data_IF_111161523129
#
_entry.id   IF_111161523129
#
_cell.length_a   1.000
_cell.length_b   1.000
_cell.length_c   1.000
_cell.angle_alpha   90.00
_cell.angle_beta   90.00
_cell.angle_gamma   90.00
#
_symmetry.space_group_name_H-M   'P 1'
#
loop_
_entity.id
_entity.type
_entity.pdbx_description
1 polymer ?
#
# COMPACT_ATOMS: atom_id res chain seq x y z
N UNK A 1 -4.57 29.76 1.43
CA UNK A 1 -3.39 28.98 1.89
C UNK A 1 -2.55 29.06 0.86
N UNK A 2 -1.00 29.37 1.16
CA UNK A 2 -0.16 29.47 -0.14
C UNK A 2 0.11 28.39 -0.98
N UNK A 3 -0.02 27.84 -2.54
CA UNK A 3 -0.25 27.23 -3.38
C UNK A 3 1.16 26.76 -3.12
N UNK A 4 2.55 27.22 -2.25
CA UNK A 4 3.71 26.22 -1.86
C UNK A 4 3.51 25.83 -0.96
N UNK A 5 2.90 25.84 -0.24
CA UNK A 5 2.54 25.41 1.46
C UNK A 5 1.97 24.21 1.21
N UNK A 6 0.79 24.00 0.48
CA UNK A 6 -0.09 22.58 -0.32
C UNK A 6 0.88 21.75 -0.74
N UNK A 7 1.66 22.21 -1.84
CA UNK A 7 2.62 21.35 -3.16
C UNK A 7 3.78 20.60 -2.19
N UNK A 8 4.13 21.35 -1.02
CA UNK A 8 4.98 20.91 -0.34
C UNK A 8 4.29 19.80 0.91
N UNK A 9 3.29 20.03 1.33
CA UNK A 9 2.50 19.43 1.88
C UNK A 9 1.98 18.04 1.46
N UNK A 10 1.63 18.05 0.46
CA UNK A 10 1.19 16.77 -0.50
C UNK A 10 2.64 15.92 -0.99
N UNK A 11 3.57 16.52 -1.48
CA UNK A 11 4.84 16.03 -1.39
C UNK A 11 5.12 14.90 -0.30
N UNK A 12 5.40 15.66 0.49
CA UNK A 12 5.70 15.16 2.26
C UNK A 12 4.96 13.95 2.14
N UNK A 13 3.93 13.93 2.32
CA UNK A 13 2.69 12.92 2.85
C UNK A 13 2.75 12.31 1.43
N UNK A 14 2.94 11.66 0.44
CA UNK A 14 2.97 11.04 -0.92
C UNK A 14 4.84 10.60 -0.31
N UNK A 15 5.44 10.88 0.01
CA UNK A 15 6.96 10.48 0.19
C UNK A 15 6.89 9.69 1.75
N UNK A 16 5.99 9.86 2.67
CA UNK A 16 6.19 8.74 3.65
C UNK A 16 4.80 7.90 3.75
N UNK A 17 3.97 8.33 2.89
CA UNK A 17 2.86 7.09 2.98
C UNK A 17 3.79 6.34 2.14
N UNK A 18 4.00 6.34 1.12
CA UNK A 18 4.85 5.41 0.07
C UNK A 18 5.75 4.35 1.09
N UNK A 19 6.72 5.09 1.79
CA UNK A 19 7.70 4.25 2.63
C UNK A 19 7.18 3.54 3.47
N UNK A 20 5.53 3.70 3.97
CA UNK A 20 4.62 2.60 4.99
C UNK A 20 4.65 1.53 4.27
N UNK A 21 3.64 1.95 3.15
CA UNK A 21 2.51 0.70 3.04
C UNK A 21 2.53 1.07 0.76
N UNK A 22 3.30 1.19 0.87
CA UNK A 22 3.52 1.37 -0.92
C UNK A 22 2.40 2.51 -1.88
N UNK A 23 2.23 1.95 -3.24
CA UNK A 23 1.57 3.44 -4.14
C UNK A 23 -0.06 2.14 -4.02
N UNK A 24 -0.06 0.83 -3.88
CA UNK A 24 -1.57 0.30 -4.40
C UNK A 24 -2.51 0.35 -3.18
N UNK A 25 -3.27 -0.15 -4.12
CA UNK A 25 -4.89 0.17 -3.63
C UNK A 25 -4.97 -0.64 -1.77
N UNK A 26 -6.16 -1.20 -0.77
CA UNK A 26 -5.97 -1.62 0.12
C UNK A 26 -6.83 -2.83 -0.27
N UNK A 27 -6.59 -3.90 0.16
CA UNK A 27 -7.78 -4.80 -0.45
C UNK A 27 -7.79 -6.34 0.84
N UNK A 28 -9.16 -7.00 1.21
CA UNK A 28 -8.73 -8.07 1.80
C UNK A 28 -7.69 -8.88 1.67
N UNK A 29 -7.46 -9.86 2.42
CA UNK A 29 -6.62 -11.25 2.41
C UNK A 29 -6.30 -11.95 1.33
N UNK A 30 -7.60 -12.28 1.33
CA UNK A 30 -8.20 -13.42 -0.20
C UNK A 30 -8.29 -12.58 -1.18
N UNK A 31 -8.13 -11.61 -2.24
CA UNK A 31 -8.34 -10.56 -3.07
C UNK A 31 -6.48 -10.24 -3.15
N UNK A 32 -5.81 -9.92 -2.59
CA UNK A 32 -4.56 -9.58 -2.50
C UNK A 32 -4.12 -11.17 -2.61
N UNK A 33 -4.45 -12.40 -2.37
CA UNK A 33 -3.69 -13.53 -2.56
C UNK A 33 -3.72 -13.76 -4.02
N UNK A 34 -5.06 -13.71 -4.13
CA UNK A 34 -6.10 -13.55 -5.75
C UNK A 34 -4.83 -12.91 -6.85
N UNK A 35 -4.83 -11.86 -6.40
CA UNK A 35 -3.98 -10.75 -7.48
C UNK A 35 -2.45 -11.55 -7.57
N UNK A 36 -1.78 -11.90 -6.33
CA UNK A 36 -0.50 -12.09 -6.22
C UNK A 36 -0.48 -13.35 -7.03
N UNK A 37 -1.93 -14.16 -7.17
CA UNK A 37 -1.62 -15.36 -8.36
C UNK A 37 -1.87 -15.33 -9.61
N UNK A 38 -2.14 -14.15 -9.62
CA UNK A 38 -2.65 -13.75 -11.01
C UNK A 38 -1.14 -13.00 -11.98
N UNK A 39 -0.65 -12.14 -10.70
CA UNK A 39 0.75 -11.60 -11.03
C UNK A 39 2.18 -12.24 -12.21
N UNK A 40 2.58 -11.78 -12.79
CA UNK A 40 3.52 -12.33 -13.52
C UNK A 40 5.29 -12.28 -12.80
N UNK A 41 4.77 -12.67 -11.37
CA UNK A 41 5.90 -12.60 -10.59
C UNK A 41 6.41 -14.23 -10.47
N UNK A 42 7.54 -14.34 -10.02
CA UNK A 42 8.28 -15.97 -9.72
C UNK A 42 7.26 -16.32 -8.39
N UNK A 43 7.15 -17.54 -8.53
CA UNK A 43 6.82 -18.39 -7.61
C UNK A 43 7.09 -18.21 -6.27
N UNK A 44 8.60 -17.85 -6.34
CA UNK A 44 9.28 -18.00 -5.04
C UNK A 44 8.80 -16.45 -4.47
N UNK A 45 8.85 -15.57 -5.58
CA UNK A 45 8.25 -13.83 -4.82
C UNK A 45 6.93 -14.11 -4.31
N UNK A 46 6.08 -14.60 -5.24
CA UNK A 46 4.34 -14.94 -4.87
C UNK A 46 4.56 -15.43 -3.82
N UNK A 47 5.39 -16.28 -3.15
CA UNK A 47 4.86 -17.47 -2.09
C UNK A 47 5.66 -15.92 -0.70
N UNK A 48 6.81 -15.62 -1.03
CA UNK A 48 6.98 -14.40 0.25
C UNK A 48 6.18 -13.44 0.10
N UNK A 49 5.97 -12.68 -0.67
CA UNK A 49 4.50 -11.60 -0.49
C UNK A 49 3.36 -12.09 0.29
N UNK A 50 2.78 -13.61 -0.08
CA UNK A 50 1.80 -14.04 0.46
C UNK A 50 1.85 -13.98 2.15
N UNK A 51 3.07 -14.72 2.41
CA UNK A 51 3.72 -14.51 3.59
C UNK A 51 3.60 -13.01 4.70
N UNK A 52 4.51 -12.38 3.83
CA UNK A 52 3.88 -10.74 4.39
C UNK A 52 2.71 -10.52 4.38
N UNK A 53 1.66 -10.74 3.51
CA UNK A 53 0.45 -10.01 3.69
C UNK A 53 -0.36 -11.05 5.03
N UNK A 54 0.27 -12.20 4.98
CA UNK A 54 -0.55 -13.29 5.96
C UNK A 54 0.00 -12.74 7.33
N UNK A 55 1.33 -12.36 7.26
CA UNK A 55 1.71 -11.74 8.85
C UNK A 55 1.13 -10.37 9.33
N UNK A 56 1.16 -9.38 8.32
CA UNK A 56 1.10 -8.38 7.84
C UNK A 56 -0.98 -8.53 8.84
N UNK A 57 -1.44 -9.48 8.18
CA UNK A 57 -2.68 -9.31 8.37
C UNK A 57 -3.10 -10.10 10.21
N UNK A 58 -1.86 -11.04 10.80
CA UNK A 58 -2.32 -11.66 11.67
C UNK A 58 -1.99 -10.78 12.99
N UNK A 59 -0.92 -10.20 12.85
CA UNK A 59 0.06 -8.97 13.38
C UNK A 59 -0.68 -7.24 13.29
N UNK A 60 -1.91 -7.31 12.88
CA UNK A 60 -2.08 -6.26 12.37
C UNK A 60 -1.31 -4.91 12.37
N UNK A 61 -0.04 -5.70 11.37
CA UNK A 61 1.21 -4.62 11.64
C UNK A 61 1.74 -5.00 10.42
N UNK A 62 2.12 -3.97 9.85
CA UNK A 62 3.34 -4.04 8.55
C UNK A 62 4.87 -4.39 8.82
N UNK A 63 4.89 -3.23 9.74
CA UNK A 63 6.21 -3.41 10.28
C UNK A 63 6.87 -4.01 10.99
N UNK A 64 5.60 -4.83 11.92
CA UNK A 64 6.00 -6.02 13.03
C UNK A 64 6.05 -7.18 11.77
N UNK A 65 5.47 -7.40 10.46
CA UNK A 65 5.70 -8.40 9.80
C UNK A 65 6.76 -8.44 8.95
N UNK A 66 7.39 -7.23 8.66
CA UNK A 66 9.12 -7.42 8.25
C UNK A 66 10.03 -7.72 9.17
N UNK A 67 9.84 -7.39 10.78
CA UNK A 67 10.32 -7.76 11.62
C UNK A 67 10.59 -9.43 11.52
N UNK A 68 8.99 -9.96 11.62
CA UNK A 68 9.27 -11.07 11.75
C UNK A 68 9.41 -11.98 10.53
N UNK A 69 9.57 -11.36 9.39
CA UNK A 69 10.18 -12.04 8.44
C UNK A 69 11.98 -12.03 8.42
N UNK A 70 12.52 -10.78 9.26
CA UNK A 70 13.55 -10.62 9.57
C UNK A 70 13.94 -10.09 8.17
N UNK A 71 13.63 -9.08 7.27
CA UNK A 71 13.69 -8.34 6.35
C UNK A 71 14.59 -6.79 6.66
N UNK A 72 15.91 -7.16 6.02
CA UNK A 72 16.54 -5.95 5.43
C UNK A 72 16.18 -4.36 5.21
N UNK A 73 16.00 -3.02 5.12
CA UNK A 73 16.08 -2.01 4.22
C UNK A 73 15.71 -1.96 2.90
N UNK A 74 16.65 -2.83 1.95
CA UNK A 74 17.00 -3.22 1.03
C UNK A 74 15.87 -4.01 0.87
N UNK A 75 15.30 -5.21 0.96
CA UNK A 75 14.48 -6.35 0.89
C UNK A 75 13.03 -5.29 1.04
N UNK A 76 12.90 -4.68 2.36
CA UNK A 76 11.24 -4.25 2.51
C UNK A 76 11.07 -3.10 0.90
N UNK A 77 12.33 -2.32 0.77
CA UNK A 77 12.44 -1.48 -0.65
C UNK A 77 11.56 -2.41 -1.85
N UNK A 78 12.68 -3.82 -1.99
CA UNK A 78 12.50 -4.42 -3.20
C UNK A 78 10.89 -4.91 -2.98
N UNK A 79 10.39 -5.55 -1.79
CA UNK A 79 9.30 -5.99 -1.63
C UNK A 79 8.23 -4.93 -2.08
N UNK A 80 8.24 -4.53 -1.26
CA UNK A 80 7.02 -2.77 -1.74
C UNK A 80 7.32 -2.73 -3.66
N UNK A 81 8.30 -2.79 -3.77
CA UNK A 81 8.19 -2.46 -5.34
C UNK A 81 7.67 -3.69 -6.30
N UNK A 82 7.15 -4.49 -5.61
CA UNK A 82 6.15 -6.04 -6.11
C UNK A 82 5.04 -5.45 -6.37
N UNK A 83 4.70 -5.33 -4.74
CA UNK A 83 3.25 -4.89 -4.69
C UNK A 83 2.80 -3.35 -5.01
N UNK A 84 3.63 -2.19 -5.35
CA UNK A 84 3.55 -1.47 -6.16
C UNK A 84 2.87 -1.59 -8.18
N UNK A 85 4.11 -2.98 -8.41
CA UNK A 85 3.82 -3.23 -9.80
C UNK A 85 1.85 -3.92 -9.44
N UNK A 86 1.98 -4.50 -9.24
CA UNK A 86 0.49 -5.03 -9.23
C UNK A 86 -0.99 -3.97 -8.47
N UNK A 87 -1.09 -2.94 -8.25
CA UNK A 87 -2.08 -2.01 -7.52
C UNK A 87 -2.01 -2.42 -6.25
N UNK A 88 -1.40 -3.09 -5.36
CA UNK A 88 -1.52 -3.69 -4.14
C UNK A 88 -0.85 -3.14 -3.28
N UNK A 89 -1.27 -2.69 -1.86
CA UNK A 89 -0.48 -2.51 -0.64
C UNK A 89 -0.58 -3.86 -0.04
N UNK A 90 0.58 -4.19 0.97
CA UNK A 90 0.74 -5.33 1.58
C UNK A 90 -0.06 -4.88 2.88
N UNK A 91 -1.01 -4.35 3.01
CA UNK A 91 -1.78 -3.52 3.90
C UNK A 91 -2.95 -4.23 3.72
N UNK A 92 -3.60 -5.43 4.78
CA UNK A 92 -4.46 -5.82 4.65
C UNK A 92 -5.85 -5.21 5.62
N UNK A 93 -7.01 -4.82 4.79
CA UNK A 93 -8.48 -4.38 5.22
C UNK A 93 -8.63 -5.46 6.27
N UNK A 94 -9.33 -5.33 7.73
CA UNK A 94 -9.52 -6.41 8.40
C UNK A 94 -10.44 -6.93 7.82
N UNK A 95 -11.08 -8.38 8.02
CA UNK A 95 -11.82 -9.31 7.60
C UNK A 95 -13.65 -8.83 8.25
N UNK A 96 -13.20 -8.38 9.04
CA UNK A 96 -14.89 -7.40 9.59
C UNK A 96 -15.29 -6.34 9.32
N UNK A 97 -14.26 -5.88 8.53
CA UNK A 97 -14.45 -4.33 7.59
C UNK A 97 -15.73 -4.27 6.72
N UNK A 98 -16.37 -3.02 6.60
CA UNK A 98 -17.36 -2.96 5.67
C UNK A 98 -16.97 -2.82 4.30
N UNK A 99 -15.53 -2.45 3.88
CA UNK A 99 -15.06 -2.28 2.89
C UNK A 99 -14.25 -3.40 2.73
N UNK A 100 -14.78 -3.61 1.01
CA UNK A 100 -13.70 -4.82 0.40
C UNK A 100 -12.75 -4.02 -0.02
N UNK A 101 -12.38 -2.88 -0.42
CA UNK A 101 -11.39 -2.21 -1.14
C UNK A 101 -11.55 -0.91 -0.41
N UNK A 102 -10.48 -0.39 -0.39
CA UNK A 102 -9.96 1.27 -0.24
C UNK A 102 -9.34 1.52 -1.47
N UNK A 103 -9.19 2.72 -1.68
CA UNK A 103 -8.65 3.50 -2.74
C UNK A 103 -7.47 3.57 -2.18
N UNK A 104 -6.27 4.13 -2.84
CA UNK A 104 -4.81 4.63 -2.14
C UNK A 104 -5.30 6.26 -1.67
N UNK A 105 -5.27 6.25 -0.04
CA UNK A 105 -5.51 7.51 0.11
C UNK A 105 -4.78 9.27 -0.15
N UNK A 106 -3.80 8.67 -1.09
CA UNK A 106 -3.37 9.71 -1.68
C UNK A 106 -3.47 10.00 -2.87
N UNK A 107 -4.16 9.11 -3.50
CA UNK A 107 -4.78 9.37 -5.00
C UNK A 107 -6.51 10.11 -4.74
N UNK A 108 -6.93 9.87 -3.67
CA UNK A 108 -8.30 10.43 -3.49
C UNK A 108 -7.70 11.74 -2.95
N UNK A 109 -6.64 11.53 -2.00
CA UNK A 109 -6.43 13.56 -1.44
C UNK A 109 -6.33 14.22 -2.76
N UNK A 110 -5.16 13.63 -3.95
CA UNK A 110 -5.23 14.62 -5.26
C UNK A 110 -6.23 14.85 -5.96
N UNK A 111 -7.25 13.83 -6.08
CA UNK A 111 -8.51 14.28 -6.95
C UNK A 111 -9.56 14.80 -5.95
N UNK A 112 -9.45 15.18 -4.52
CA UNK A 112 -10.12 16.55 -4.51
C UNK A 112 -9.53 17.57 -4.01
N UNK A 113 -7.96 17.85 -4.44
CA UNK A 113 -7.50 18.87 -4.69
C UNK A 113 -7.82 19.65 -5.86
N UNK A 114 -8.09 19.15 -6.90
CA UNK A 114 -8.68 19.69 -8.18
C UNK A 114 -10.08 20.19 -8.02
N UNK A 115 -10.95 19.44 -7.35
CA UNK A 115 -12.08 19.89 -7.18
C UNK A 115 -12.61 21.47 -6.62
N UNK A 116 -11.71 21.56 -5.48
CA UNK A 116 -11.37 23.02 -5.06
C UNK A 116 -10.85 24.36 -5.43
N UNK A 117 -10.61 23.94 -7.32
CA UNK A 117 -10.07 24.85 -8.19
C UNK A 117 -11.19 24.98 -8.90
N UNK A 118 -12.46 24.74 -9.42
CA UNK A 118 -13.55 24.50 -9.48
C UNK A 118 -14.59 25.34 -9.18
N UNK A 119 -14.51 25.92 -8.01
CA UNK A 119 -15.90 25.93 -7.27
C UNK A 119 -15.25 28.00 -7.48
N UNK A 120 -14.62 28.23 -7.88
CA UNK A 120 -14.32 29.66 -8.24
C UNK A 120 -15.38 30.33 -9.20
#
# INVERSE_FOLDING_TARGET
>A
MNFHTFELGKYIFKHYANIFYGTGDFYKLTDIYAMIDKSSCKKKSKKLMKELVKSSATHSSLDRAFDILNFNKSQIKAILKKFNKIGVSPVVIPRRYEFDTIRNPLDLALEYSDYDDLCV
#
